data_IF_832574952989
#
_entry.id   IF_832574952989
#
_cell.length_a   1.000
_cell.length_b   1.000
_cell.length_c   1.000
_cell.angle_alpha   90.00
_cell.angle_beta   90.00
_cell.angle_gamma   90.00
#
_symmetry.space_group_name_H-M   'P 1'
#
loop_
_entity.id
_entity.type
_entity.pdbx_description
1 polymer ?
#
# COMPACT_ATOMS: atom_id res chain seq x y z
N UNK A 1 16.38 6.13 -3.97
CA UNK A 1 14.92 6.18 -2.75
C UNK A 1 15.70 5.34 -1.75
N UNK A 2 15.46 4.39 -1.45
CA UNK A 2 16.23 3.33 -0.36
C UNK A 2 17.48 3.87 0.33
N UNK A 3 18.20 3.03 -0.99
CA UNK A 3 19.50 3.53 -0.91
C UNK A 3 20.47 4.77 -1.25
N UNK A 4 20.03 5.43 -1.69
CA UNK A 4 20.26 6.82 -1.13
C UNK A 4 19.80 7.79 0.04
N UNK A 5 19.25 6.89 1.08
CA UNK A 5 18.27 7.49 2.11
C UNK A 5 17.16 8.57 1.61
N UNK A 6 16.63 8.78 0.78
CA UNK A 6 15.59 9.73 0.54
C UNK A 6 14.39 8.91 1.49
N UNK A 7 13.86 7.73 1.52
CA UNK A 7 13.53 6.92 2.10
C UNK A 7 13.78 6.09 3.42
N UNK A 8 13.73 7.05 4.58
CA UNK A 8 13.47 6.64 5.87
C UNK A 8 12.94 5.15 5.88
N UNK A 9 13.57 3.98 6.49
CA UNK A 9 12.61 2.65 6.66
C UNK A 9 13.38 2.30 7.95
N UNK A 10 12.67 1.74 8.89
CA UNK A 10 13.04 0.78 10.32
C UNK A 10 13.80 0.08 9.75
N UNK A 11 13.85 -0.67 8.68
CA UNK A 11 14.18 -1.75 8.08
C UNK A 11 14.57 -1.59 6.53
N UNK A 12 15.64 -0.86 6.63
CA UNK A 12 16.13 -0.47 5.16
C UNK A 12 16.68 -1.81 3.65
N UNK A 13 17.53 -2.46 4.89
CA UNK A 13 17.83 -3.69 4.27
C UNK A 13 16.37 -4.69 3.63
N UNK A 14 15.64 -5.11 4.71
CA UNK A 14 14.79 -5.70 4.35
C UNK A 14 14.11 -5.02 4.13
N UNK A 15 13.14 -4.32 3.48
CA UNK A 15 12.54 -3.23 2.56
C UNK A 15 13.25 -3.35 1.03
N UNK A 16 14.52 -2.82 1.31
CA UNK A 16 14.68 -3.49 -0.30
C UNK A 16 14.95 -4.58 -0.91
N UNK A 17 15.21 -5.57 0.24
CA UNK A 17 15.34 -7.21 -0.23
C UNK A 17 13.78 -7.30 -1.41
N UNK A 18 12.77 -6.66 -0.06
CA UNK A 18 11.06 -7.04 -0.61
C UNK A 18 10.92 -6.25 -1.67
N UNK A 19 11.60 -5.00 -2.61
CA UNK A 19 11.38 -4.68 -3.18
C UNK A 19 12.15 -4.97 -4.87
N UNK A 20 13.25 -5.93 -4.56
CA UNK A 20 13.83 -6.67 -5.15
C UNK A 20 13.15 -7.72 -5.55
N UNK A 21 12.24 -8.63 -4.60
CA UNK A 21 11.31 -9.59 -4.85
C UNK A 21 10.28 -8.72 -5.68
N UNK A 22 9.76 -7.91 -5.60
CA UNK A 22 8.45 -7.21 -6.67
C UNK A 22 9.04 -7.34 -7.46
N UNK A 23 10.62 -6.87 -8.00
CA UNK A 23 10.83 -6.66 -9.12
C UNK A 23 10.55 -7.67 -9.80
N UNK A 24 11.28 -8.60 -9.45
CA UNK A 24 11.15 -10.30 -10.40
C UNK A 24 9.52 -10.66 -10.53
N UNK A 25 8.49 -10.13 -9.47
CA UNK A 25 7.31 -10.42 -9.86
C UNK A 25 6.61 -9.91 -11.17
N UNK A 26 7.28 -8.56 -11.35
CA UNK A 26 6.41 -7.46 -12.72
C UNK A 26 6.15 -8.51 -13.35
N UNK A 27 6.73 -9.32 -14.60
CA UNK A 27 6.35 -10.01 -15.18
C UNK A 27 5.43 -11.45 -15.09
N UNK A 28 5.11 -11.88 -13.97
CA UNK A 28 4.29 -12.74 -13.46
C UNK A 28 2.48 -12.03 -13.03
N UNK A 29 2.86 -10.83 -12.58
CA UNK A 29 1.86 -9.84 -13.03
C UNK A 29 1.27 -9.43 -13.96
N UNK A 30 2.19 -9.08 -14.65
CA UNK A 30 1.84 -9.05 -16.34
C UNK A 30 1.17 -9.85 -17.68
N UNK A 31 1.09 -11.51 -16.86
CA UNK A 31 0.81 -12.78 -17.42
C UNK A 31 -1.17 -12.49 -17.71
N UNK A 32 -1.53 -11.95 -16.84
CA UNK A 32 -2.94 -11.58 -16.31
C UNK A 32 -3.17 -10.84 -17.47
N UNK A 33 -3.00 -9.46 -17.78
CA UNK A 33 -2.94 -8.92 -19.11
C UNK A 33 -3.14 -8.95 -20.63
N UNK A 34 -4.44 -8.95 -21.28
CA UNK A 34 -4.42 -9.36 -22.32
C UNK A 34 -3.75 -8.19 -22.93
N UNK A 35 -2.65 -8.57 -24.27
CA UNK A 35 -2.16 -7.96 -25.29
C UNK A 35 -2.35 -6.65 -25.95
N UNK A 36 -3.87 -6.30 -26.12
CA UNK A 36 -4.40 -5.31 -26.38
C UNK A 36 -5.43 -4.64 -25.32
N UNK A 37 -4.87 -4.96 -24.47
CA UNK A 37 -5.95 -4.21 -23.17
C UNK A 37 -6.08 -2.75 -22.91
N UNK A 38 -7.47 -2.22 -23.00
CA UNK A 38 -7.11 -0.67 -22.38
C UNK A 38 -6.86 -0.60 -21.03
N UNK A 39 -6.32 0.55 -21.06
CA UNK A 39 -6.21 1.35 -19.47
C UNK A 39 -6.97 1.93 -19.19
N UNK A 40 -7.29 1.70 -17.49
CA UNK A 40 -8.61 2.06 -17.09
C UNK A 40 -7.62 3.52 -15.89
N UNK A 41 -8.75 5.04 -15.52
CA UNK A 41 -8.39 5.78 -14.98
C UNK A 41 -8.60 4.98 -13.39
N UNK A 42 -7.79 5.26 -12.44
CA UNK A 42 -7.97 4.72 -11.43
C UNK A 42 -7.40 5.85 -9.69
N UNK A 43 -8.74 5.41 -9.32
CA UNK A 43 -8.25 6.54 -8.19
C UNK A 43 -7.62 6.23 -7.15
N UNK A 44 -6.53 6.89 -7.02
CA UNK A 44 -5.17 5.97 -6.13
C UNK A 44 -5.40 6.38 -4.64
N UNK A 45 -6.44 7.09 -3.55
CA UNK A 45 -6.61 6.93 -2.44
C UNK A 45 -8.14 6.05 -2.40
N UNK A 46 -7.96 4.93 -1.82
CA UNK A 46 -8.84 3.99 -1.49
C UNK A 46 -9.80 3.17 -0.27
N UNK A 47 -8.96 4.47 0.42
CA UNK A 47 -9.32 4.15 1.90
C UNK A 47 -10.69 5.26 2.11
N UNK A 48 -11.48 5.10 1.35
CA UNK A 48 -13.03 5.74 1.67
C UNK A 48 -13.74 7.63 1.92
N UNK A 49 -12.45 8.52 2.81
CA UNK A 49 -12.56 9.49 2.97
C UNK A 49 -12.58 10.68 1.90
N UNK A 50 -12.42 9.88 0.50
CA UNK A 50 -12.02 10.57 -0.31
C UNK A 50 -13.67 10.57 -1.33
N UNK A 51 -15.06 9.91 -0.94
CA UNK A 51 -16.13 9.98 -1.13
C UNK A 51 -17.29 11.13 -0.44
N UNK A 52 -17.63 11.45 -0.86
CA UNK A 52 -18.71 12.94 -0.46
C UNK A 52 -20.25 12.49 -0.28
N UNK A 53 -20.47 12.75 0.51
CA UNK A 53 -22.10 12.24 0.50
C UNK A 53 -22.89 13.05 0.79
N UNK A 54 -23.81 13.21 0.66
CA UNK A 54 -25.34 14.39 1.20
C UNK A 54 -25.70 13.15 2.64
N UNK A 55 -26.63 14.34 3.27
CA UNK A 55 -27.52 14.12 4.44
C UNK A 55 -28.24 12.61 4.25
N UNK A 56 -28.33 12.19 3.38
CA UNK A 56 -29.45 11.04 2.85
C UNK A 56 -28.13 9.99 2.99
N UNK A 57 -26.83 10.11 2.71
CA UNK A 57 -25.90 9.09 2.39
C UNK A 57 -26.06 8.34 0.64
N UNK A 58 -26.41 9.91 -0.16
CA UNK A 58 -26.22 9.06 -1.05
C UNK A 58 -24.69 10.01 -2.01
N UNK A 59 -24.32 9.14 -2.93
CA UNK A 59 -22.53 9.65 -2.99
C UNK A 59 -22.87 10.49 -3.91
N UNK A 60 -22.51 11.59 -3.81
CA UNK A 60 -22.83 13.41 -4.39
C UNK A 60 -21.21 13.90 -5.10
N UNK A 61 -19.94 13.12 -4.55
CA UNK A 61 -18.95 13.49 -5.23
C UNK A 61 -18.04 12.37 -4.59
N UNK A 62 -16.72 12.69 -5.54
CA UNK A 62 -15.40 11.63 -5.49
C UNK A 62 -14.21 13.10 -5.57
N UNK A 63 -13.53 13.30 -4.73
CA UNK A 63 -12.46 14.42 -4.62
C UNK A 63 -10.77 13.59 -4.54
N UNK A 64 -9.84 13.98 -4.03
CA UNK A 64 -8.64 13.76 -4.28
C UNK A 64 -7.98 13.61 -5.32
N UNK A 65 -8.04 13.68 -6.61
CA UNK A 65 -7.66 12.97 -7.75
C UNK A 65 -6.41 13.43 -8.09
N UNK A 66 -5.68 14.06 -7.29
CA UNK A 66 -4.22 14.30 -7.36
C UNK A 66 -2.87 13.45 -7.65
N UNK A 67 -3.21 12.29 -7.52
CA UNK A 67 -2.24 11.27 -7.84
C UNK A 67 -2.74 10.37 -9.09
N UNK A 68 -3.95 10.57 -9.62
CA UNK A 68 -4.79 9.70 -10.72
C UNK A 68 -3.93 9.35 -11.65
N UNK A 69 -3.81 7.90 -12.07
CA UNK A 69 -3.24 7.22 -12.53
C UNK A 69 -3.95 6.09 -13.42
N UNK A 70 -3.36 6.01 -15.26
CA UNK A 70 -4.34 4.89 -15.63
C UNK A 70 -3.23 3.56 -15.66
N UNK A 71 -4.45 2.78 -15.10
CA UNK A 71 -3.73 1.70 -14.43
C UNK A 71 -4.19 0.23 -15.77
N UNK A 72 -4.13 -1.53 -15.30
CA UNK A 72 -4.77 -2.31 -16.12
C UNK A 72 -5.68 -2.57 -15.28
N UNK A 73 -6.74 -3.35 -16.68
CA UNK A 73 -7.97 -3.85 -15.81
C UNK A 73 -8.13 -4.42 -14.55
N UNK A 74 -7.30 -5.27 -14.34
CA UNK A 74 -7.48 -5.96 -13.09
C UNK A 74 -6.87 -5.03 -12.16
N UNK A 75 -6.44 -4.14 -11.92
CA UNK A 75 -5.57 -2.82 -10.71
C UNK A 75 -7.13 -1.82 -10.86
N UNK A 76 -7.72 -1.88 -11.82
CA UNK A 76 -8.77 -0.42 -11.93
C UNK A 76 -9.72 -1.05 -10.86
N UNK A 77 -9.88 -2.37 -11.34
CA UNK A 77 -11.50 -3.13 -10.78
C UNK A 77 -11.32 -3.88 -9.39
N UNK A 78 -10.21 -4.30 -9.03
CA UNK A 78 -9.82 -5.27 -7.72
C UNK A 78 -10.79 -4.18 -6.43
N UNK A 79 -10.75 -5.25 -5.65
CA UNK A 79 -11.57 -4.23 -4.23
C UNK A 79 -11.02 -3.03 -3.71
N UNK A 80 -11.21 -2.05 -3.37
CA UNK A 80 -10.14 -1.17 -2.86
C UNK A 80 -10.43 -1.41 -1.12
N UNK A 81 -9.40 -0.66 -0.62
CA UNK A 81 -8.04 -1.23 0.50
C UNK A 81 -9.38 -0.84 1.80
N UNK A 82 -10.58 -0.11 1.53
CA UNK A 82 -11.47 0.19 2.55
C UNK A 82 -12.55 -0.81 2.79
N UNK A 83 -12.57 -2.14 2.30
CA UNK A 83 -12.82 -3.46 1.92
C UNK A 83 -12.28 -4.41 2.44
N UNK A 84 -10.91 -4.38 2.70
CA UNK A 84 -10.22 -5.38 3.01
C UNK A 84 -10.62 -5.83 4.50
N UNK A 85 -10.01 -6.80 5.15
CA UNK A 85 -9.98 -7.02 6.63
C UNK A 85 -8.46 -6.99 6.81
N UNK A 86 -8.50 -5.41 7.43
CA UNK A 86 -7.19 -4.57 7.46
C UNK A 86 -6.08 -5.79 8.42
N UNK A 87 -6.64 -5.76 9.24
CA UNK A 87 -6.10 -6.78 10.70
C UNK A 87 -4.90 -7.81 9.67
N UNK A 88 -6.19 -8.25 9.46
CA UNK A 88 -5.83 -10.28 8.26
C UNK A 88 -4.78 -9.90 7.55
N UNK A 89 -5.17 -8.86 6.35
CA UNK A 89 -4.43 -8.43 5.68
C UNK A 89 -2.89 -8.21 5.86
N UNK A 90 -2.66 -7.15 7.01
CA UNK A 90 -1.56 -7.52 7.74
C UNK A 90 -0.60 -8.18 8.60
N UNK A 91 -1.34 -9.36 8.74
CA UNK A 91 -1.28 -10.31 9.26
C UNK A 91 -0.81 -11.52 8.02
N UNK A 92 -0.72 -10.89 7.43
CA UNK A 92 -0.84 -11.57 5.20
C UNK A 92 -1.65 -12.87 5.19
N UNK A 93 -3.19 -12.34 5.63
CA UNK A 93 -3.82 -13.48 4.74
C UNK A 93 -4.36 -12.97 3.51
N UNK A 94 -4.86 -13.86 2.80
CA UNK A 94 -5.27 -13.25 1.35
C UNK A 94 -6.70 -13.20 1.21
N UNK A 95 -6.98 -14.08 2.70
CA UNK A 95 -8.53 -14.08 2.63
C UNK A 95 -9.59 -13.04 2.26
N UNK A 96 -10.63 -13.36 1.51
CA UNK A 96 -11.29 -11.92 1.52
C UNK A 96 -12.62 -11.81 2.41
N UNK A 97 -12.66 -10.53 2.83
CA UNK A 97 -13.88 -9.68 3.41
C UNK A 97 -14.85 -10.06 3.14
N UNK A 98 -16.24 -9.96 3.72
CA UNK A 98 -17.91 -10.07 3.13
C UNK A 98 -18.58 -9.40 2.27
N UNK A 99 -17.59 -8.27 2.19
CA UNK A 99 -17.82 -6.28 2.16
C UNK A 99 -17.06 -6.81 0.05
N UNK A 100 -16.14 -7.35 0.20
CA UNK A 100 -15.21 -7.72 -0.86
C UNK A 100 -16.30 -8.63 -1.74
N UNK A 101 -16.81 -10.06 -1.58
CA UNK A 101 -17.92 -10.74 -2.10
C UNK A 101 -19.03 -10.63 -2.01
N UNK A 102 -19.51 -9.23 -1.12
CA UNK A 102 -20.84 -8.20 -1.55
C UNK A 102 -20.39 -7.32 -2.62
N UNK A 103 -19.31 -6.82 -2.68
CA UNK A 103 -18.91 -5.90 -3.87
C UNK A 103 -19.36 -6.94 -5.67
N UNK A 104 -18.24 -8.43 -5.49
CA UNK A 104 -18.38 -8.95 -6.63
C UNK A 104 -19.92 -9.52 -6.88
N UNK A 105 -20.53 -9.74 -5.71
CA UNK A 105 -22.20 -9.96 -6.14
C UNK A 105 -23.01 -9.10 -6.92
N UNK A 106 -22.33 -8.07 -6.34
CA UNK A 106 -23.48 -6.61 -6.95
C UNK A 106 -23.12 -6.78 -8.38
N UNK A 107 -21.52 -7.01 -8.84
CA UNK A 107 -21.20 -6.83 -10.01
C UNK A 107 -22.13 -8.15 -11.20
N UNK A 108 -21.98 -9.15 -10.43
CA UNK A 108 -22.97 -10.20 -10.94
C UNK A 108 -24.31 -10.38 -11.28
N UNK A 109 -24.98 -9.54 -10.20
CA UNK A 109 -26.28 -9.46 -10.38
C UNK A 109 -26.66 -8.23 -11.47
N UNK A 110 -25.65 -7.72 -11.45
CA UNK A 110 -25.59 -6.16 -12.56
C UNK A 110 -25.13 -7.02 -14.11
N UNK A 111 -25.11 -8.25 -14.25
CA UNK A 111 -24.22 -8.50 -15.62
C UNK A 111 -23.03 -8.58 -15.53
N UNK A 112 -22.41 -8.01 -14.68
CA UNK A 112 -20.63 -7.85 -14.85
C UNK A 112 -19.89 -9.10 -14.25
N UNK A 113 -19.87 -10.03 -14.61
CA UNK A 113 -19.19 -11.10 -14.00
C UNK A 113 -17.64 -11.46 -14.38
N UNK A 114 -17.35 -10.21 -15.22
CA UNK A 114 -15.56 -10.26 -15.43
C UNK A 114 -15.41 -9.58 -14.36
N UNK A 115 -15.96 -8.07 -13.80
CA UNK A 115 -15.70 -7.13 -12.90
C UNK A 115 -15.57 -8.15 -11.49
N UNK A 116 -16.77 -8.61 -11.38
CA UNK A 116 -16.83 -9.60 -9.95
C UNK A 116 -15.35 -10.90 -9.83
N UNK A 117 -14.97 -11.13 -11.29
CA UNK A 117 -14.02 -12.22 -11.24
C UNK A 117 -12.34 -10.91 -10.82
N UNK A 118 -12.53 -9.52 -11.24
CA UNK A 118 -11.38 -8.97 -10.83
C UNK A 118 -11.45 -8.57 -8.97
N UNK A 119 -12.75 -9.05 -8.57
CA UNK A 119 -12.59 -8.32 -6.96
C UNK A 119 -11.69 -9.64 -6.29
N UNK A 120 -12.68 -10.70 -6.83
CA UNK A 120 -12.29 -12.03 -6.22
C UNK A 120 -10.83 -12.36 -6.61
N UNK A 121 -10.33 -12.46 -7.72
CA UNK A 121 -8.93 -12.25 -8.11
C UNK A 121 -8.02 -11.28 -7.60
N UNK A 122 -8.49 -10.28 -7.44
CA UNK A 122 -7.54 -9.00 -7.44
C UNK A 122 -6.61 -9.31 -5.90
N UNK A 123 -6.26 -10.15 -5.16
CA UNK A 123 -5.60 -10.21 -3.84
C UNK A 123 -4.14 -10.42 -4.67
N UNK A 124 -3.94 -10.66 -5.60
CA UNK A 124 -2.46 -10.97 -6.00
C UNK A 124 -2.15 -9.30 -6.41
N UNK A 125 -2.70 -8.42 -7.22
CA UNK A 125 -2.35 -7.52 -7.41
C UNK A 125 -2.24 -6.17 -6.32
N UNK A 126 -3.20 -6.14 -5.27
CA UNK A 126 -3.02 -5.62 -4.34
C UNK A 126 -1.81 -6.19 -3.32
N UNK A 127 -1.88 -7.31 -3.49
CA UNK A 127 -0.05 -7.47 -2.30
C UNK A 127 0.85 -7.21 -3.11
N UNK A 128 0.87 -6.85 -4.36
CA UNK A 128 2.27 -6.35 -5.44
C UNK A 128 1.78 -4.64 -5.40
N UNK A 129 1.19 -3.95 -5.09
CA UNK A 129 1.55 -2.51 -5.12
C UNK A 129 1.18 -1.96 -3.64
N UNK A 130 0.49 -3.00 -3.09
CA UNK A 130 0.76 -2.67 -1.28
C UNK A 130 2.31 -2.68 -1.23
N UNK A 131 2.11 -1.17 -0.46
CA UNK A 131 3.64 -0.90 0.27
C UNK A 131 4.71 -0.47 -0.69
N UNK A 132 4.13 0.03 -2.06
CA UNK A 132 4.80 0.75 -2.79
C UNK A 132 5.15 2.17 -2.14
N UNK A 133 4.14 2.46 -1.92
CA UNK A 133 4.31 4.17 -1.73
C UNK A 133 4.85 5.03 -0.51
N UNK A 134 4.40 5.96 -0.16
CA UNK A 134 5.23 6.70 0.65
C UNK A 134 4.92 6.26 2.32
N UNK A 135 3.66 5.93 2.70
CA UNK A 135 2.83 5.29 3.40
C UNK A 135 3.64 4.20 3.90
N UNK A 136 4.30 3.15 3.32
CA UNK A 136 5.52 2.06 3.60
C UNK A 136 6.26 2.38 4.48
N UNK A 137 6.91 4.04 5.12
CA UNK A 137 7.77 4.41 6.21
C UNK A 137 7.52 3.53 7.63
N UNK A 138 6.38 3.12 7.78
CA UNK A 138 5.53 2.72 9.32
C UNK A 138 5.71 1.40 9.63
N UNK A 139 5.77 0.52 8.56
CA UNK A 139 6.29 -1.01 8.45
C UNK A 139 7.37 -1.40 9.52
N UNK A 140 6.74 -2.11 10.73
CA UNK A 140 8.10 -2.66 11.41
C UNK A 140 8.01 -4.25 11.02
N UNK A 141 9.52 -4.70 11.35
CA UNK A 141 9.93 -6.07 10.38
C UNK A 141 8.57 -7.14 11.26
N UNK A 142 8.25 -6.99 11.84
CA UNK A 142 7.06 -8.18 12.17
C UNK A 142 5.91 -8.26 11.40
N UNK A 143 5.24 -6.76 11.00
CA UNK A 143 4.31 -6.33 9.90
C UNK A 143 4.94 -7.10 8.34
N UNK A 144 6.44 -6.57 8.47
CA UNK A 144 7.42 -6.51 7.03
C UNK A 144 7.14 -8.47 6.42
N UNK A 145 6.99 -9.03 7.64
CA UNK A 145 7.67 -10.36 7.60
C UNK A 145 6.26 -11.18 6.89
N UNK A 146 5.09 -10.50 7.80
CA UNK A 146 3.47 -10.82 7.31
C UNK A 146 3.17 -10.85 5.96
N UNK A 147 3.45 -9.18 5.33
CA UNK A 147 3.46 -8.65 4.21
C UNK A 147 3.94 -9.60 2.77
N UNK A 148 4.91 -9.56 3.29
CA UNK A 148 5.99 -10.45 2.58
C UNK A 148 5.49 -12.16 2.55
N UNK A 149 5.03 -12.85 3.66
CA UNK A 149 4.36 -14.41 3.08
C UNK A 149 3.06 -14.33 2.54
N UNK A 150 1.98 -13.12 2.80
CA UNK A 150 0.52 -12.73 2.19
C UNK A 150 1.33 -12.60 0.63
N UNK A 151 1.92 -11.62 0.31
CA UNK A 151 2.47 -11.81 -1.51
C UNK A 151 3.42 -12.65 -2.06
N UNK A 152 4.23 -13.38 -0.87
CA UNK A 152 4.28 -14.98 -1.52
C UNK A 152 3.53 -16.07 -1.93
N UNK A 153 2.63 -16.25 -0.97
CA UNK A 153 1.28 -16.74 -1.29
C UNK A 153 0.17 -16.56 -2.23
N UNK A 154 0.08 -15.05 -2.43
CA UNK A 154 -0.43 -14.45 -3.93
C UNK A 154 0.05 -14.84 -4.49
N UNK A 155 1.16 -15.37 -5.04
CA UNK A 155 2.06 -15.42 -6.62
C UNK A 155 2.27 -16.38 -6.65
N UNK A 156 1.85 -17.80 -5.47
CA UNK A 156 1.99 -19.17 -5.18
C UNK A 156 2.83 -19.67 -5.35
N UNK A 157 4.01 -18.60 -4.53
CA UNK A 157 5.24 -19.35 -4.45
C UNK A 157 5.62 -20.35 -3.44
N UNK A 158 6.87 -20.57 -3.36
CA UNK A 158 6.77 -21.90 -2.25
C UNK A 158 7.22 -21.55 -0.77
N UNK A 159 6.23 -21.16 0.06
CA UNK A 159 6.22 -20.22 1.23
C UNK A 159 7.68 -20.79 2.30
N UNK A 160 8.38 -19.24 2.30
CA UNK A 160 10.03 -19.91 2.58
C UNK A 160 9.77 -18.64 4.11
N UNK A 161 10.13 -19.26 5.22
CA UNK A 161 10.09 -18.50 6.62
C UNK A 161 11.11 -17.29 6.01
N UNK A 162 10.79 -15.94 6.76
CA UNK A 162 11.64 -15.02 6.62
C UNK A 162 12.80 -14.82 6.66
N UNK A 163 13.39 -15.38 7.65
CA UNK A 163 14.80 -15.38 7.87
C UNK A 163 15.62 -16.42 6.68
N UNK A 164 14.88 -17.79 6.75
CA UNK A 164 15.72 -18.43 5.78
C UNK A 164 15.66 -17.51 4.30
N UNK A 165 14.45 -16.94 3.76
CA UNK A 165 14.38 -16.39 2.60
C UNK A 165 15.13 -15.43 2.26
N UNK A 166 15.48 -14.19 3.32
CA UNK A 166 16.13 -13.34 3.78
C UNK A 166 17.48 -13.86 3.43
N UNK A 167 18.61 -14.73 4.02
CA UNK A 167 19.73 -15.12 3.58
C UNK A 167 20.19 -15.83 2.41
N UNK A 168 19.02 -16.43 1.54
CA UNK A 168 19.09 -16.53 0.19
C UNK A 168 19.17 -15.24 -0.78
N UNK A 169 18.12 -14.21 -0.59
CA UNK A 169 18.36 -13.01 -1.03
C UNK A 169 19.46 -11.96 -0.98
N UNK A 170 20.17 -12.14 0.41
CA UNK A 170 21.12 -11.66 0.66
C UNK A 170 22.48 -12.51 -0.35
N UNK A 171 22.56 -13.80 -0.41
CA UNK A 171 23.16 -14.52 -0.90
C UNK A 171 23.01 -14.29 -2.92
N UNK A 172 21.75 -13.49 -2.94
CA UNK A 172 21.58 -13.60 -4.42
C UNK A 172 21.98 -12.07 -4.72
N UNK A 173 21.99 -11.10 -3.99
CA UNK A 173 22.15 -9.71 -4.43
C UNK A 173 23.90 -9.66 -3.70
N UNK A 174 24.66 -10.56 -3.35
CA UNK A 174 25.82 -10.27 -2.94
C UNK A 174 26.79 -9.08 -3.57
N UNK A 175 26.55 -8.74 -4.58
CA UNK A 175 27.21 -8.20 -5.57
C UNK A 175 26.51 -7.03 -6.31
N UNK A 176 25.44 -6.85 -5.44
CA UNK A 176 24.85 -5.70 -5.70
C UNK A 176 25.24 -4.24 -4.81
N UNK A 177 25.82 -3.28 -5.47
CA UNK A 177 26.25 -2.50 -4.51
C UNK A 177 25.56 -1.60 -3.77
N UNK A 178 24.27 -1.57 -4.02
CA UNK A 178 23.47 -1.06 -3.51
C UNK A 178 22.84 -1.44 -2.12
N UNK A 179 22.58 -2.79 -2.02
CA UNK A 179 22.43 -3.85 -1.06
C UNK A 179 24.20 -3.63 -0.14
N UNK A 180 25.30 -4.04 -0.75
CA UNK A 180 25.99 -3.54 0.20
C UNK A 180 26.35 -2.03 0.97
N UNK A 181 26.23 -1.13 0.29
CA UNK A 181 26.07 0.00 0.86
C UNK A 181 24.69 0.05 1.97
N UNK A 182 23.93 -0.62 1.76
CA UNK A 182 23.05 -0.53 3.14
C UNK A 182 23.01 -1.50 3.87
N UNK A 183 23.78 -2.19 3.76
CA UNK A 183 24.96 -3.39 5.04
C UNK A 183 25.31 -2.03 5.31
N UNK A 184 26.26 -1.94 5.28
CA UNK A 184 27.27 -0.85 5.60
C UNK A 184 27.03 -0.23 6.76
N UNK A 185 25.87 0.74 6.38
CA UNK A 185 25.35 1.78 6.94
C UNK A 185 24.40 1.44 8.36
N UNK A 186 23.61 0.22 7.83
CA UNK A 186 22.83 -0.89 9.03
C UNK A 186 24.16 -1.35 10.08
N UNK A 187 25.51 -1.40 9.62
CA UNK A 187 26.29 -2.25 10.55
C UNK A 187 26.71 -0.86 11.52
N UNK A 188 27.28 0.47 10.83
CA UNK A 188 27.42 1.44 11.67
C UNK A 188 26.36 1.93 12.52
N UNK A 189 25.06 2.10 12.18
CA UNK A 189 24.43 2.05 13.51
C UNK A 189 24.54 1.63 14.46
N UNK A 190 24.41 -0.12 14.29
CA UNK A 190 24.42 -1.17 15.35
C UNK A 190 25.79 -0.55 16.35
N UNK A 191 26.68 -0.30 15.59
CA UNK A 191 28.05 -0.20 16.27
C UNK A 191 27.81 0.93 17.51
N UNK A 192 27.64 2.42 17.19
CA UNK A 192 26.86 3.44 17.63
C UNK A 192 26.02 3.44 18.59
N UNK A 193 24.88 2.61 18.43
CA UNK A 193 23.79 1.49 19.53
C UNK A 193 24.49 0.66 20.25
N UNK A 194 25.61 0.07 20.40
CA UNK A 194 26.12 -0.71 20.72
C UNK A 194 27.42 -0.34 21.73
N UNK A 195 28.08 1.42 21.07
CA UNK A 195 28.90 2.15 21.95
C UNK A 195 28.30 3.35 22.88
N UNK A 196 27.07 3.55 22.82
CA UNK A 196 26.02 4.51 23.99
C UNK A 196 25.63 3.55 24.47
N UNK A 197 26.08 3.87 26.05
CA UNK A 197 25.86 2.97 27.22
C UNK A 197 24.75 4.61 27.48
N UNK A 198 23.58 3.71 27.96
CA UNK A 198 22.90 5.07 28.60
C UNK A 198 23.36 5.78 29.80
N UNK A 199 22.69 6.99 29.44
CA UNK A 199 23.22 7.85 30.68
C UNK A 199 22.45 7.94 32.02
N UNK A 200 22.40 7.43 33.11
CA UNK A 200 21.80 7.13 34.22
C UNK A 200 20.72 8.15 34.34
N UNK A 201 19.75 7.84 34.24
CA UNK A 201 18.07 8.63 34.43
C UNK A 201 18.48 9.41 35.16
N UNK A 202 18.82 10.86 35.39
CA UNK A 202 17.75 11.61 35.79
C UNK A 202 16.44 12.14 35.55
N UNK A 203 15.23 11.93 36.07
CA UNK A 203 14.31 12.38 36.42
C UNK A 203 14.20 13.82 35.57
N UNK A 204 13.48 14.10 34.46
CA UNK A 204 12.67 15.23 34.31
C UNK A 204 11.16 15.24 33.45
N UNK A 205 10.35 15.14 33.86
CA UNK A 205 8.98 15.54 33.78
C UNK A 205 9.39 16.43 33.00
N UNK A 206 8.52 16.37 31.83
CA UNK A 206 8.00 17.29 30.91
C UNK A 206 6.36 17.33 30.19
N UNK A 207 5.84 18.53 31.54
CA UNK A 207 4.56 18.40 31.04
C UNK A 207 4.26 18.96 29.85
N UNK A 208 3.74 18.04 28.81
CA UNK A 208 2.55 19.08 27.59
C UNK A 208 1.36 18.83 27.49
N UNK A 209 0.86 19.25 28.22
CA UNK A 209 -0.58 19.73 28.27
C UNK A 209 -1.12 21.00 27.62
N UNK A 210 -2.33 20.94 27.11
CA UNK A 210 -2.76 22.53 26.20
C UNK A 210 -1.74 22.88 25.14
N UNK A 211 -2.89 22.41 23.79
CA UNK A 211 -3.37 23.68 22.97
C UNK A 211 -4.28 23.07 21.96
N UNK A 212 -5.38 23.10 22.87
CA UNK A 212 -7.14 22.64 22.34
C UNK A 212 -7.41 24.20 22.42
N UNK A 213 -8.59 25.13 21.55
CA UNK A 213 -8.73 26.31 20.81
C UNK A 213 -8.30 27.17 20.62
N UNK A 214 -8.14 27.13 19.65
CA UNK A 214 -8.83 28.42 18.70
C UNK A 214 -9.10 28.30 17.21
N UNK A 215 -10.08 28.07 16.65
CA UNK A 215 -11.17 28.06 15.21
C UNK A 215 -11.26 29.62 14.66
N UNK A 216 -10.78 30.33 13.78
CA UNK A 216 -11.76 31.22 13.16
C UNK A 216 -12.25 31.06 11.93
N UNK A 217 -13.46 31.29 11.98
CA UNK A 217 -15.06 31.05 11.12
C UNK A 217 -14.64 32.21 10.20
N UNK A 218 -14.54 32.28 9.04
CA UNK A 218 -15.47 32.85 8.21
C UNK A 218 -15.65 32.26 6.36
N UNK A 219 -16.08 32.63 5.29
CA UNK A 219 -17.05 33.08 5.52
C UNK A 219 -18.17 32.81 4.09
N UNK A 220 -19.57 32.63 4.19
CA UNK A 220 -20.48 32.07 2.70
C UNK A 220 -19.96 33.00 1.67
N UNK A 221 -19.72 32.72 0.89
CA UNK A 221 -20.07 33.23 -0.59
C UNK A 221 -20.24 32.36 -1.77
N UNK A 222 -21.39 31.93 -2.64
CA UNK A 222 -21.90 31.89 -3.37
C UNK A 222 -20.82 31.41 -4.78
N UNK A 223 -20.66 30.42 -5.54
CA UNK A 223 -20.69 30.62 -6.96
C UNK A 223 -18.99 29.51 -6.79
N UNK A 224 -19.44 28.22 -7.23
CA UNK A 224 -18.70 27.30 -7.31
C UNK A 224 -18.73 27.09 -9.29
N UNK A 225 -17.87 26.68 -9.97
CA UNK A 225 -17.51 26.35 -11.11
C UNK A 225 -18.66 25.18 -11.35
N UNK A 226 -19.16 24.65 -11.80
CA UNK A 226 -19.66 23.16 -12.54
C UNK A 226 -18.64 22.77 -13.51
N UNK A 227 -18.03 21.68 -13.03
CA UNK A 227 -17.10 21.09 -13.70
C UNK A 227 -18.27 19.71 -14.58
N UNK A 228 -17.62 20.46 -15.61
CA UNK A 228 -18.64 19.07 -16.98
C UNK A 228 -18.24 17.68 -16.86
N UNK A 229 -18.64 16.54 -16.57
CA UNK A 229 -18.27 15.46 -16.57
C UNK A 229 -18.98 15.06 -18.63
N UNK A 230 -18.38 14.81 -19.15
CA UNK A 230 -18.02 14.48 -20.50
C UNK A 230 -18.92 13.47 -20.33
N UNK A 231 -19.92 12.68 -19.87
CA UNK A 231 -20.90 10.94 -20.66
C UNK A 231 -20.85 11.38 -22.15
N UNK A 232 -20.16 10.77 -22.68
CA UNK A 232 -20.62 10.33 -24.03
C UNK A 232 -21.70 9.04 -23.84
N UNK A 233 -22.74 9.97 -24.54
CA UNK A 233 -23.55 8.91 -25.01
C UNK A 233 -24.02 8.21 -26.17
N UNK A 234 -24.29 6.74 -26.23
CA UNK A 234 -24.62 6.02 -27.38
C UNK A 234 -23.38 5.18 -27.81
#
# INVERSE_FOLDING_TARGET
MIGSGEIDSSCPVDTYLVHQLRQDLVGALSEDIPPDSQFYLKHPDDKDDHILVNDSFDIVGVIDWEWTQTVSWTEAFCSPCMMWPVAEFHNGSNELAAEELRLAAIFREKGRGDLADCVIKGRKVQRFFFALGPDSFFVNVQTLQHLLKGLQRAFNLEYEEFETWKNEALNRGKDDNILLGLLDLNNIDRGIRNSSSPPSSKHHETHYSRLVKDQPSAPSNSSLPTLIICTRSS
#
